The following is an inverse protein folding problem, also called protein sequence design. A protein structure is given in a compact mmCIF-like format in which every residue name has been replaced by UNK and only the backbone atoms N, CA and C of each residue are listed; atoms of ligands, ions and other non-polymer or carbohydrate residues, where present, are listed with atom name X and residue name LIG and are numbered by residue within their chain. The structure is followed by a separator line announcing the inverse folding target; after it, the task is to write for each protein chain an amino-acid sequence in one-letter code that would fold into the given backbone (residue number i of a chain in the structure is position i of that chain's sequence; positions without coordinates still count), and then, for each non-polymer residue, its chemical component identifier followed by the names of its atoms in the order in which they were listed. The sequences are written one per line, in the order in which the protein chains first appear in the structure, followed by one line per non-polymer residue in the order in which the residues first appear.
data_IF_923860130247
#
_entry.id   IF_923860130247
#
_cell.length_a   1.000
_cell.length_b   1.000
_cell.length_c   1.000
_cell.angle_alpha   90.00
_cell.angle_beta   90.00
_cell.angle_gamma   90.00
#
_symmetry.space_group_name_H-M   'P 1'
#
loop_
_entity.id
_entity.type
_entity.pdbx_description
1 polymer ?
#
# COMPACT_ATOMS: atom_id res chain seq x y z
N UNK A 1 -34.96 24.74 11.00
CA UNK A 1 -35.23 26.08 10.52
C UNK A 1 -33.86 26.46 9.20
N UNK A 2 -34.12 26.36 7.96
CA UNK A 2 -33.11 26.63 7.02
C UNK A 2 -33.06 27.84 7.05
N UNK A 3 -31.47 28.51 7.83
CA UNK A 3 -31.33 29.99 7.57
C UNK A 3 -30.07 30.10 6.92
N UNK A 4 -30.04 29.15 5.46
CA UNK A 4 -29.02 30.02 4.55
C UNK A 4 -29.52 30.37 3.39
N UNK A 5 -29.55 31.42 3.08
CA UNK A 5 -30.16 31.55 1.29
C UNK A 5 -29.88 30.50 0.10
N UNK A 6 -29.64 30.06 0.42
CA UNK A 6 -28.70 28.52 -0.26
C UNK A 6 -29.51 26.92 0.00
N UNK A 7 -30.24 26.77 -1.44
CA UNK A 7 -30.67 25.30 -1.11
C UNK A 7 -30.05 24.79 -2.64
N UNK A 8 -29.22 23.87 -2.06
CA UNK A 8 -28.57 22.87 -3.34
C UNK A 8 -29.31 21.48 -3.69
N UNK A 9 -29.65 21.59 -5.13
CA UNK A 9 -30.61 20.32 -5.53
C UNK A 9 -29.61 19.66 -6.56
N UNK A 10 -29.54 18.09 -6.89
CA UNK A 10 -28.86 17.35 -7.93
C UNK A 10 -29.73 16.06 -8.54
N UNK A 11 -29.48 16.28 -9.46
CA UNK A 11 -30.70 15.51 -10.11
C UNK A 11 -29.50 14.80 -11.02
N UNK A 12 -29.57 13.53 -11.42
CA UNK A 12 -28.60 12.86 -12.80
C UNK A 12 -29.62 12.32 -13.65
N UNK A 13 -29.63 12.91 -14.86
CA UNK A 13 -30.68 12.25 -16.06
C UNK A 13 -30.28 12.18 -17.34
N UNK A 14 -30.53 11.34 -17.98
CA UNK A 14 -30.08 11.19 -19.57
C UNK A 14 -31.05 12.10 -20.63
N UNK A 15 -30.04 13.13 -21.00
CA UNK A 15 -31.02 14.35 -21.71
C UNK A 15 -30.51 13.84 -23.22
N UNK A 16 -31.47 14.14 -24.13
CA UNK A 16 -31.39 13.81 -25.75
C UNK A 16 -30.08 14.96 -25.75
N UNK A 17 -29.00 14.73 -26.75
CA UNK A 17 -27.97 15.41 -27.07
C UNK A 17 -28.95 15.87 -28.34
N UNK A 18 -28.32 17.63 -28.21
CA UNK A 18 -29.43 18.56 -29.20
C UNK A 18 -28.25 18.46 -30.75
N UNK A 19 -27.18 17.79 -30.50
CA UNK A 19 -26.12 17.53 -31.63
C UNK A 19 -26.90 16.08 -32.18
N UNK A 20 -27.24 16.31 -33.04
CA UNK A 20 -27.37 14.65 -33.98
C UNK A 20 -25.95 14.34 -34.29
N UNK A 21 -25.58 13.23 -33.87
CA UNK A 21 -24.13 12.35 -34.55
C UNK A 21 -24.08 11.70 -36.24
N UNK A 22 -23.97 12.01 -37.13
CA UNK A 22 -24.20 11.40 -38.33
C UNK A 22 -23.91 9.66 -38.57
N UNK A 23 -23.16 9.55 -37.23
CA UNK A 23 -23.09 8.15 -37.76
C UNK A 23 -23.43 6.61 -36.71
N UNK A 24 -24.21 7.48 -36.08
CA UNK A 24 -25.13 6.57 -34.90
C UNK A 24 -27.05 6.06 -35.47
N UNK A 25 -27.49 7.05 -36.20
CA UNK A 25 -28.57 6.79 -37.02
C UNK A 25 -30.10 7.09 -35.80
N UNK A 26 -29.40 7.11 -34.73
CA UNK A 26 -30.30 7.60 -33.58
C UNK A 26 -29.61 8.55 -32.42
N UNK A 27 -30.58 9.00 -32.20
CA UNK A 27 -30.21 10.21 -30.80
C UNK A 27 -29.38 9.47 -30.03
N UNK A 28 -28.01 10.31 -29.62
CA UNK A 28 -27.03 9.97 -28.34
C UNK A 28 -27.92 10.45 -27.22
N UNK A 29 -27.67 9.88 -26.21
CA UNK A 29 -28.18 10.03 -24.67
C UNK A 29 -26.61 10.50 -24.29
N UNK A 30 -26.96 11.47 -23.71
CA UNK A 30 -25.78 12.10 -23.16
C UNK A 30 -25.82 12.08 -21.85
N UNK A 31 -25.41 11.50 -20.90
CA UNK A 31 -25.72 10.98 -19.42
C UNK A 31 -25.46 12.46 -18.64
N UNK A 32 -25.99 13.22 -18.35
CA UNK A 32 -25.54 14.75 -17.46
C UNK A 32 -25.93 14.37 -15.93
N UNK A 33 -24.77 15.19 -15.25
CA UNK A 33 -25.16 15.94 -13.86
C UNK A 33 -25.16 16.74 -13.77
N UNK A 34 -27.10 17.57 -13.37
CA UNK A 34 -27.18 18.80 -13.21
C UNK A 34 -27.10 19.28 -11.85
N UNK A 35 -26.25 20.53 -11.43
CA UNK A 35 -25.92 20.70 -10.18
C UNK A 35 -26.56 21.74 -10.16
N UNK A 36 -27.39 22.41 -9.32
CA UNK A 36 -28.75 23.29 -9.05
C UNK A 36 -28.61 23.94 -7.81
N UNK A 37 -28.54 25.26 -7.79
CA UNK A 37 -28.48 26.53 -6.80
C UNK A 37 -30.23 27.21 -7.37
N UNK A 38 -30.83 26.89 -6.07
CA UNK A 38 -31.72 28.28 -5.97
C UNK A 38 -31.42 29.72 -5.48
N UNK A 39 -31.93 30.80 -6.19
CA UNK A 39 -31.64 31.66 -5.61
C UNK A 39 -32.55 32.32 -4.88
N UNK A 40 -32.49 33.30 -3.74
CA UNK A 40 -33.25 33.56 -3.18
C UNK A 40 -33.04 35.41 -2.47
N UNK A 41 -33.80 35.90 -2.89
CA UNK A 41 -33.91 37.36 -2.41
C UNK A 41 -33.28 37.78 -0.81
N UNK A 42 -32.19 38.36 -0.76
CA UNK A 42 -31.43 38.35 0.76
C UNK A 42 -33.06 38.75 1.65
N UNK A 43 -33.53 40.33 1.06
CA UNK A 43 -34.33 41.02 2.04
C UNK A 43 -36.02 40.30 2.17
N UNK A 44 -36.38 39.62 1.13
CA UNK A 44 -37.57 39.09 1.29
C UNK A 44 -38.31 37.91 1.56
N UNK A 45 -36.82 37.37 1.41
CA UNK A 45 -36.19 35.39 1.07
C UNK A 45 -37.39 34.51 0.00
N UNK A 46 -37.87 35.59 -0.83
CA UNK A 46 -38.55 34.53 -1.62
C UNK A 46 -38.22 34.02 -2.87
N UNK A 47 -38.30 33.12 -3.39
CA UNK A 47 -37.34 32.75 -4.69
C UNK A 47 -37.20 33.90 -5.66
N UNK A 48 -36.26 34.08 -6.32
CA UNK A 48 -35.64 34.80 -7.50
C UNK A 48 -36.20 33.81 -9.28
N UNK A 49 -35.16 32.75 -8.84
CA UNK A 49 -35.20 31.70 -9.68
C UNK A 49 -33.74 30.33 -9.50
N UNK A 50 -33.51 29.87 -10.43
CA UNK A 50 -32.37 29.26 -10.09
C UNK A 50 -31.13 29.21 -11.37
N UNK A 51 -29.91 28.89 -10.74
CA UNK A 51 -28.98 28.13 -11.56
C UNK A 51 -28.53 26.82 -11.57
N UNK A 52 -28.94 26.41 -12.84
CA UNK A 52 -27.94 25.25 -13.51
C UNK A 52 -26.68 24.90 -13.76
N UNK A 53 -26.30 23.79 -13.46
CA UNK A 53 -24.94 23.76 -13.98
C UNK A 53 -25.06 21.92 -14.88
N UNK A 54 -24.98 21.71 -15.94
CA UNK A 54 -25.13 20.61 -16.66
C UNK A 54 -23.54 20.19 -16.74
N UNK A 55 -23.22 18.80 -15.93
CA UNK A 55 -21.60 18.25 -16.43
C UNK A 55 -21.87 16.81 -16.98
N UNK A 56 -21.35 16.76 -17.98
CA UNK A 56 -20.94 15.42 -18.59
C UNK A 56 -20.58 14.17 -18.41
N UNK A 57 -21.16 13.32 -17.72
CA UNK A 57 -20.80 12.09 -17.09
C UNK A 57 -19.15 11.41 -17.84
N UNK A 58 -19.63 11.68 -19.52
CA UNK A 58 -18.81 10.90 -19.91
C UNK A 58 -17.34 11.60 -19.28
N UNK A 59 -16.90 13.15 -19.30
CA UNK A 59 -16.04 13.83 -19.18
C UNK A 59 -15.61 13.32 -17.94
N UNK A 60 -16.88 13.10 -16.67
CA UNK A 60 -16.58 12.68 -15.14
C UNK A 60 -15.64 11.67 -15.17
N UNK A 61 -15.85 10.15 -15.89
CA UNK A 61 -15.56 8.82 -16.32
C UNK A 61 -14.48 9.37 -16.48
N UNK A 62 -13.72 10.20 -18.00
CA UNK A 62 -12.64 9.81 -18.20
C UNK A 62 -11.44 10.92 -17.46
N UNK A 63 -11.79 11.80 -16.86
CA UNK A 63 -11.24 12.23 -15.44
C UNK A 63 -11.01 10.67 -14.66
N UNK A 64 -11.74 10.64 -13.93
CA UNK A 64 -11.81 9.41 -13.07
C UNK A 64 -10.48 8.06 -13.99
N UNK A 65 -10.71 7.84 -14.59
CA UNK A 65 -9.86 6.59 -15.61
C UNK A 65 -8.37 7.42 -15.72
N UNK A 66 -8.58 8.52 -16.01
CA UNK A 66 -6.73 8.89 -16.64
C UNK A 66 -6.27 9.68 -15.59
N UNK A 67 -6.68 10.43 -15.00
CA UNK A 67 -6.08 11.28 -13.62
C UNK A 67 -5.75 10.61 -12.42
N UNK A 68 -6.96 10.05 -11.80
CA UNK A 68 -7.11 9.77 -10.57
C UNK A 68 -6.59 8.29 -10.47
N UNK A 69 -6.72 6.62 -11.42
CA UNK A 69 -6.00 5.75 -11.22
C UNK A 69 -4.53 5.74 -10.92
N UNK A 70 -4.40 4.87 -9.95
CA UNK A 70 -3.10 5.18 -8.76
C UNK A 70 -2.35 3.74 -9.92
N UNK A 71 -3.13 2.70 -9.94
CA UNK A 71 -2.61 1.49 -10.56
C UNK A 71 -3.83 0.90 -11.60
N UNK A 72 -3.50 0.29 -12.48
CA UNK A 72 -4.18 -0.19 -13.68
C UNK A 72 -5.53 -1.48 -12.74
N UNK A 73 -5.35 -1.74 -11.72
CA UNK A 73 -6.47 -2.68 -10.70
C UNK A 73 -7.44 -1.60 -10.19
N UNK A 74 -7.09 -0.29 -9.74
CA UNK A 74 -7.75 0.70 -9.08
C UNK A 74 -8.63 0.66 -9.98
N UNK A 75 -10.00 1.09 -9.16
CA UNK A 75 -11.48 1.50 -10.19
C UNK A 75 -11.70 2.59 -9.52
N UNK A 76 -12.79 3.70 -9.63
CA UNK A 76 -12.99 4.86 -8.88
C UNK A 76 -14.37 5.29 -8.90
N UNK A 77 -15.23 4.74 -8.51
CA UNK A 77 -16.58 4.76 -8.97
C UNK A 77 -17.18 6.09 -7.71
N UNK A 78 -17.61 7.29 -8.45
CA UNK A 78 -18.65 7.77 -8.06
C UNK A 78 -19.93 7.53 -7.61
N UNK A 79 -20.88 7.04 -6.40
CA UNK A 79 -22.31 7.09 -6.63
C UNK A 79 -23.30 8.29 -5.61
N UNK A 80 -24.31 8.27 -5.99
CA UNK A 80 -25.02 9.23 -4.80
C UNK A 80 -25.24 8.28 -3.91
N UNK A 81 -25.20 9.34 -2.46
CA UNK A 81 -25.96 8.94 -1.72
C UNK A 81 -27.01 8.51 -1.41
N UNK A 82 -27.65 8.24 -2.27
CA UNK A 82 -28.97 7.38 -1.40
C UNK A 82 -28.76 5.70 -1.29
N UNK A 83 -29.82 4.83 -1.23
CA UNK A 83 -30.50 3.91 -0.60
C UNK A 83 -29.83 3.01 -1.08
N UNK A 84 -29.65 2.94 -2.53
CA UNK A 84 -28.93 2.10 -3.10
C UNK A 84 -27.07 2.14 -4.04
N UNK A 85 -26.98 3.11 -3.85
CA UNK A 85 -25.63 3.61 -4.20
C UNK A 85 -26.01 3.81 -5.92
N UNK A 86 -26.59 4.96 -5.63
CA UNK A 86 -26.86 4.88 -7.55
C UNK A 86 -25.55 5.60 -8.22
N UNK A 87 -25.26 4.65 -9.09
CA UNK A 87 -24.04 5.31 -10.17
C UNK A 87 -23.89 6.00 -11.02
N UNK A 88 -22.74 7.61 -10.64
CA UNK A 88 -22.70 8.46 -11.56
C UNK A 88 -21.55 8.54 -12.56
N UNK A 89 -20.94 8.24 -11.73
CA UNK A 89 -19.55 7.94 -13.09
C UNK A 89 -18.67 6.48 -12.59
N UNK A 90 -18.47 5.81 -13.46
CA UNK A 90 -17.84 4.41 -13.18
C UNK A 90 -16.73 4.48 -14.76
N UNK A 91 -15.23 3.61 -14.73
CA UNK A 91 -14.43 3.49 -15.64
C UNK A 91 -15.51 2.24 -16.42
N UNK A 92 -15.68 1.41 -15.44
CA UNK A 92 -16.65 0.53 -15.61
C UNK A 92 -18.34 0.20 -16.30
N UNK A 93 -18.38 1.65 -16.31
CA UNK A 93 -20.16 2.06 -16.40
C UNK A 93 -19.85 3.24 -17.65
N UNK A 94 -20.17 2.06 -19.32
CA UNK A 94 -20.52 2.77 -20.33
C UNK A 94 -21.81 3.27 -20.19
N UNK A 95 -21.77 4.87 -20.22
CA UNK A 95 -22.88 5.56 -20.37
C UNK A 95 -23.55 5.40 -22.00
N UNK A 96 -22.31 5.45 -22.73
CA UNK A 96 -22.77 5.95 -24.22
C UNK A 96 -23.80 4.51 -24.44
N UNK A 97 -23.67 3.71 -23.89
CA UNK A 97 -24.94 2.15 -24.23
C UNK A 97 -25.79 2.21 -23.03
N UNK A 98 -25.33 2.58 -22.00
CA UNK A 98 -26.38 2.79 -20.97
C UNK A 98 -27.97 3.50 -21.01
N UNK A 99 -29.06 2.06 -21.00
CA UNK A 99 -30.26 2.69 -20.62
C UNK A 99 -31.01 3.04 -19.98
N UNK A 100 -30.12 2.44 -18.44
CA UNK A 100 -30.78 2.79 -16.58
C UNK A 100 -29.53 3.61 -16.56
N UNK A 101 -29.45 4.33 -15.18
CA UNK A 101 -29.16 4.04 -14.05
C UNK A 101 -28.41 2.47 -13.37
N UNK A 102 -26.96 3.15 -12.64
CA UNK A 102 -26.99 1.39 -12.03
C UNK A 102 -26.80 1.27 -10.77
N UNK A 103 -26.85 0.28 -9.99
CA UNK A 103 -26.36 0.38 -8.42
C UNK A 103 -25.00 0.25 -8.18
N UNK A 104 -24.74 0.44 -7.20
CA UNK A 104 -23.58 -0.02 -6.77
C UNK A 104 -23.21 -1.81 -7.00
N UNK A 105 -24.37 -2.27 -6.87
CA UNK A 105 -24.02 -3.78 -6.49
C UNK A 105 -24.10 -4.59 -7.94
N UNK A 106 -24.37 -3.78 -8.66
CA UNK A 106 -24.85 -4.18 -9.72
C UNK A 106 -23.33 -4.68 -10.84
N UNK A 107 -23.58 -6.25 -11.39
CA UNK A 107 -22.26 -7.03 -11.84
C UNK A 107 -21.71 -6.01 -12.60
N UNK A 108 -21.77 -5.39 -13.45
CA UNK A 108 -21.40 -4.80 -14.60
C UNK A 108 -20.83 -3.57 -14.13
N UNK A 109 -20.78 -3.22 -12.96
CA UNK A 109 -20.11 -2.07 -12.28
C UNK A 109 -18.51 -2.59 -11.72
N UNK A 110 -18.47 -3.93 -10.90
CA UNK A 110 -17.46 -4.68 -10.51
C UNK A 110 -16.70 -3.72 -9.26
N UNK A 111 -17.46 -2.69 -8.47
CA UNK A 111 -17.04 -1.82 -7.28
C UNK A 111 -16.47 -2.90 -6.29
N UNK A 112 -16.22 -4.03 -6.56
CA UNK A 112 -16.03 -4.65 -5.15
C UNK A 112 -17.25 -4.57 -3.92
N UNK A 113 -18.22 -4.01 -4.21
CA UNK A 113 -19.15 -3.94 -2.78
C UNK A 113 -20.70 -4.29 -2.91
N UNK A 114 -20.87 -4.87 -2.15
CA UNK A 114 -22.58 -5.52 -2.35
C UNK A 114 -23.18 -4.65 -1.72
N UNK A 115 -24.92 -5.05 -1.61
CA UNK A 115 -25.76 -4.07 -1.47
C UNK A 115 -25.49 -3.78 0.24
N UNK A 116 -25.24 -4.87 1.17
CA UNK A 116 -25.13 -4.85 2.41
C UNK A 116 -24.11 -4.08 2.77
N UNK A 117 -22.79 -3.93 2.62
CA UNK A 117 -21.85 -3.28 2.85
C UNK A 117 -21.98 -1.69 2.55
N UNK A 118 -22.34 -1.33 0.97
CA UNK A 118 -22.34 -0.14 0.87
C UNK A 118 -24.04 0.35 1.55
N UNK A 119 -24.55 -0.16 2.61
CA UNK A 119 -25.85 0.21 3.44
C UNK A 119 -24.79 0.41 5.01
N UNK A 120 -23.93 -0.56 5.17
CA UNK A 120 -23.39 -0.62 6.17
C UNK A 120 -22.30 1.05 6.32
N UNK A 121 -21.47 1.27 4.98
CA UNK A 121 -20.81 2.31 5.16
C UNK A 121 -21.31 3.40 5.02
N UNK A 122 -22.40 3.82 4.30
CA UNK A 122 -23.41 4.61 4.57
C UNK A 122 -24.04 5.27 5.80
N UNK A 123 -24.61 4.27 6.96
CA UNK A 123 -25.12 4.15 7.76
C UNK A 123 -23.86 4.18 9.05
N UNK A 124 -22.75 4.07 8.92
CA UNK A 124 -21.28 4.29 9.99
C UNK A 124 -21.32 5.69 10.84
N UNK A 125 -22.27 6.58 9.80
CA UNK A 125 -22.44 8.32 10.28
C UNK A 125 -23.65 8.62 10.37
N UNK A 126 -24.38 8.69 11.28
CA UNK A 126 -25.55 9.69 11.48
C UNK A 126 -25.61 11.46 11.27
N UNK A 127 -25.49 11.66 10.25
CA UNK A 127 -25.48 13.43 9.64
C UNK A 127 -26.32 13.86 10.50
N UNK A 128 -27.43 13.53 10.72
CA UNK A 128 -28.51 13.92 10.94
C UNK A 128 -28.49 14.44 12.77
N UNK A 129 -27.09 13.76 13.42
CA UNK A 129 -27.08 13.67 14.46
C UNK A 129 -26.10 15.11 14.87
N UNK A 130 -25.40 15.16 16.28
CA UNK A 130 -24.21 16.16 16.38
C UNK A 130 -23.04 14.82 15.92
N UNK A 131 -22.60 15.03 15.20
CA UNK A 131 -20.81 14.21 15.27
C UNK A 131 -19.37 15.03 14.97
N UNK A 132 -18.46 14.42 16.03
CA UNK A 132 -17.00 15.23 15.99
C UNK A 132 -16.58 14.72 14.60
N UNK A 133 -15.79 16.02 13.85
CA UNK A 133 -15.34 15.40 13.00
C UNK A 133 -13.93 14.75 12.35
N UNK A 134 -13.35 15.01 14.08
CA UNK A 134 -11.52 14.16 13.64
C UNK A 134 -12.70 12.60 13.86
N UNK A 135 -13.31 12.68 14.80
CA UNK A 135 -13.72 11.00 14.80
C UNK A 135 -13.94 10.05 13.81
N UNK A 136 -15.07 11.08 13.08
CA UNK A 136 -15.81 10.56 11.66
C UNK A 136 -15.08 10.20 10.62
N UNK A 137 -13.65 11.31 10.34
CA UNK A 137 -12.89 11.04 9.79
C UNK A 137 -11.68 9.77 9.71
N UNK A 138 -11.27 9.22 11.12
CA UNK A 138 -10.59 8.28 11.87
C UNK A 138 -11.25 6.87 11.39
N UNK A 139 -12.90 6.98 11.25
CA UNK A 139 -13.82 6.09 10.69
C UNK A 139 -13.26 5.79 9.30
N UNK A 140 -13.73 6.68 8.50
CA UNK A 140 -13.81 6.47 6.85
C UNK A 140 -12.24 6.13 6.73
N UNK A 141 -11.14 6.80 7.34
CA UNK A 141 -9.23 6.36 6.96
C UNK A 141 -9.57 5.01 7.00
N UNK A 142 -10.01 4.68 8.53
CA UNK A 142 -10.14 2.84 8.76
C UNK A 142 -11.00 2.28 8.32
N UNK A 143 -12.10 2.56 7.64
CA UNK A 143 -13.14 2.07 6.18
C UNK A 143 -13.06 1.30 5.51
N UNK A 144 -11.88 0.32 5.28
CA UNK A 144 -10.79 -0.28 4.35
C UNK A 144 -11.87 -1.70 4.64
N UNK A 145 -12.67 -2.02 3.95
CA UNK A 145 -13.44 -3.56 3.71
C UNK A 145 -12.73 -4.27 2.57
N UNK A 146 -11.83 -5.55 3.11
CA UNK A 146 -11.20 -6.32 1.83
C UNK A 146 -12.75 -7.31 1.85
N UNK A 147 -12.98 -7.52 0.48
CA UNK A 147 -14.05 -7.84 -0.40
C UNK A 147 -13.84 -8.54 -1.41
N UNK A 148 -14.15 -10.06 -2.28
CA UNK A 148 -14.16 -10.46 -3.35
C UNK A 148 -12.56 -10.11 -3.61
N UNK A 149 -11.36 -10.21 -3.26
CA UNK A 149 -10.13 -10.41 -3.32
C UNK A 149 -10.16 -8.74 -3.91
N UNK A 150 -10.83 -7.49 -3.23
CA UNK A 150 -10.63 -6.10 -3.71
C UNK A 150 -10.41 -5.83 -1.96
N UNK A 151 -9.60 -4.49 -2.07
CA UNK A 151 -9.65 -3.60 -0.65
C UNK A 151 -10.65 -2.78 -1.38
N UNK A 152 -11.30 -2.15 -0.67
CA UNK A 152 -12.49 -1.15 -0.89
C UNK A 152 -11.96 0.37 0.17
N UNK A 153 -12.09 1.59 -0.08
CA UNK A 153 -12.16 2.21 0.87
C UNK A 153 -13.14 3.31 -0.15
N UNK A 154 -13.85 4.21 1.39
CA UNK A 154 -15.13 5.11 0.75
C UNK A 154 -14.65 6.48 1.32
N UNK A 155 -15.02 7.31 0.46
CA UNK A 155 -15.03 9.25 0.81
C UNK A 155 -16.19 9.33 0.68
N UNK A 156 -16.56 10.47 1.86
CA UNK A 156 -17.99 11.24 1.15
C UNK A 156 -17.61 12.60 0.38
N UNK A 157 -18.37 12.94 -0.21
CA UNK A 157 -18.46 14.12 -1.20
C UNK A 157 -19.15 14.99 -0.79
N UNK A 158 -19.67 15.87 -0.42
CA UNK A 158 -18.14 17.08 -0.33
C UNK A 158 -17.51 16.71 0.60
N UNK A 159 -15.68 16.46 0.82
CA UNK A 159 -15.03 16.22 1.99
C UNK A 159 -15.33 17.10 3.46
N UNK A 160 -15.26 16.22 4.52
CA UNK A 160 -15.64 16.56 5.84
C UNK A 160 -15.22 17.43 5.82
N UNK A 161 -15.74 18.74 6.70
CA UNK A 161 -15.46 19.98 6.99
C UNK A 161 -14.70 19.72 8.57
N UNK A 162 -13.75 20.73 8.56
CA UNK A 162 -12.50 20.70 9.68
C UNK A 162 -13.58 20.94 10.88
N UNK A 163 -14.69 21.24 11.27
CA UNK A 163 -15.68 21.95 12.08
C UNK A 163 -16.74 21.06 12.15
N UNK A 164 -17.66 20.72 12.72
CA UNK A 164 -18.73 20.52 13.03
C UNK A 164 -19.99 21.66 12.30
N UNK A 165 -20.33 20.96 11.17
CA UNK A 165 -21.45 21.53 10.49
C UNK A 165 -22.73 21.13 10.66
N UNK A 166 -23.96 21.47 11.37
CA UNK A 166 -25.07 20.76 11.22
C UNK A 166 -25.90 20.95 9.70
N UNK A 167 -25.38 21.57 8.89
CA UNK A 167 -26.12 21.73 7.33
C UNK A 167 -25.59 20.59 6.67
N UNK A 168 -23.92 20.27 7.03
CA UNK A 168 -23.26 19.10 6.01
C UNK A 168 -23.92 17.89 5.84
N UNK A 169 -24.06 17.55 4.54
CA UNK A 169 -24.84 16.35 4.36
C UNK A 169 -23.73 15.54 2.94
N UNK A 170 -23.78 14.62 2.97
CA UNK A 170 -22.73 14.73 1.77
C UNK A 170 -24.16 14.04 0.83
N UNK A 171 -23.60 14.36 -0.75
CA UNK A 171 -24.58 14.29 -1.58
C UNK A 171 -24.18 12.82 -2.41
N UNK A 172 -22.91 12.82 -2.26
CA UNK A 172 -22.18 11.94 -3.07
C UNK A 172 -21.13 10.83 -2.26
N UNK A 173 -21.00 9.78 -2.72
CA UNK A 173 -19.80 8.91 -2.19
C UNK A 173 -18.60 8.36 -3.17
N UNK A 174 -17.44 8.77 -3.22
CA UNK A 174 -16.47 8.25 -3.87
C UNK A 174 -15.74 6.79 -3.16
N UNK A 175 -15.84 5.33 -4.06
CA UNK A 175 -15.87 4.21 -3.54
C UNK A 175 -14.27 4.12 -4.71
N UNK A 176 -13.05 3.43 -3.74
CA UNK A 176 -12.23 3.55 -4.38
C UNK A 176 -12.31 1.87 -4.08
N UNK A 177 -11.91 1.05 -5.18
CA UNK A 177 -12.00 -0.39 -4.99
C UNK A 177 -10.68 -0.92 -5.49
N UNK A 178 -9.17 -1.88 -4.51
CA UNK A 178 -8.27 -1.98 -5.61
C UNK A 178 -8.05 -3.38 -5.64
N UNK A 179 -7.34 -4.10 -6.37
CA UNK A 179 -7.27 -5.66 -6.06
C UNK A 179 -6.19 -6.11 -5.17
N UNK A 180 -6.52 -6.86 -4.10
CA UNK A 180 -5.69 -7.48 -2.85
C UNK A 180 -4.21 -7.64 -3.41
N UNK A 181 -4.11 -8.23 -4.04
CA UNK A 181 -2.67 -8.71 -4.81
C UNK A 181 -1.99 -7.75 -5.10
N UNK A 182 -2.46 -6.04 -5.91
CA UNK A 182 -2.05 -5.33 -5.81
C UNK A 182 -1.45 -4.18 -5.06
N UNK A 183 -2.63 -4.14 -4.68
CA UNK A 183 -2.32 -3.31 -2.69
C UNK A 183 -1.24 -3.92 -1.79
N UNK A 184 -0.94 -5.36 -1.88
CA UNK A 184 0.09 -6.19 -1.41
C UNK A 184 1.50 -6.19 -2.20
N UNK A 185 1.42 -5.99 -3.46
CA UNK A 185 2.14 -6.14 -4.28
C UNK A 185 3.32 -5.10 -3.59
N UNK A 186 3.36 -4.43 -3.67
CA UNK A 186 3.97 -3.27 -2.96
C UNK A 186 4.88 -3.57 -1.71
N UNK A 187 3.86 -4.19 -0.88
CA UNK A 187 4.44 -5.02 0.61
C UNK A 187 5.45 -6.23 0.26
N UNK A 188 4.87 -6.76 -0.46
CA UNK A 188 5.52 -8.25 -1.18
C UNK A 188 6.69 -8.27 -1.67
N UNK A 189 6.94 -7.16 -2.73
CA UNK A 189 8.43 -6.58 -3.53
C UNK A 189 9.46 -5.96 -2.12
N UNK A 190 8.49 -5.30 -1.35
CA UNK A 190 8.85 -4.72 0.12
C UNK A 190 10.35 -5.61 0.47
N UNK A 191 9.25 -6.74 1.33
CA UNK A 191 9.75 -8.24 2.23
C UNK A 191 10.52 -8.91 1.45
N UNK A 192 10.25 -9.03 -0.25
CA UNK A 192 11.50 -9.65 -0.82
C UNK A 192 12.90 -9.07 -1.21
N UNK A 193 12.43 -8.08 -1.04
CA UNK A 193 13.99 -6.65 -1.16
C UNK A 193 14.42 -7.17 0.48
N UNK A 194 13.80 -7.16 1.58
CA UNK A 194 14.11 -7.51 2.41
C UNK A 194 15.07 -8.62 3.22
N UNK A 195 14.00 -9.42 2.95
CA UNK A 195 14.51 -10.90 2.54
C UNK A 195 16.21 -11.19 2.08
N UNK A 196 16.13 -10.56 0.55
CA UNK A 196 17.08 -10.74 -0.14
C UNK A 196 18.63 -9.93 0.61
N UNK A 197 18.30 -8.45 0.68
CA UNK A 197 19.29 -7.74 1.50
C UNK A 197 19.69 -8.12 3.26
N UNK A 198 18.66 -9.05 4.03
CA UNK A 198 19.26 -9.76 4.64
C UNK A 198 20.30 -11.43 4.79
N UNK A 199 19.68 -11.72 3.49
CA UNK A 199 20.65 -13.13 3.45
C UNK A 199 22.01 -12.71 2.97
N UNK A 200 21.80 -11.49 2.00
CA UNK A 200 23.12 -10.77 1.89
C UNK A 200 24.18 -10.57 3.04
N UNK A 201 23.50 -9.93 3.48
CA UNK A 201 24.34 -9.77 5.42
C UNK A 201 24.75 -10.93 5.68
N UNK A 202 23.77 -11.60 5.60
CA UNK A 202 24.29 -13.14 6.60
C UNK A 202 25.04 -13.90 6.38
N UNK A 203 25.31 -14.07 4.66
CA UNK A 203 26.46 -14.59 3.64
C UNK A 203 27.86 -13.70 3.89
N UNK A 204 27.48 -12.40 3.71
CA UNK A 204 28.49 -11.60 4.48
C UNK A 204 29.21 -11.80 5.79
N UNK A 205 27.99 -11.59 6.44
CA UNK A 205 28.94 -12.15 8.25
C UNK A 205 29.42 -13.31 8.11
N UNK A 206 28.16 -14.48 7.78
CA UNK A 206 29.55 -16.06 7.69
C UNK A 206 30.61 -15.70 6.86
N UNK A 207 30.79 -15.25 5.86
CA UNK A 207 32.22 -15.42 5.33
C UNK A 207 33.33 -14.29 6.06
N UNK A 208 32.82 -13.39 6.77
CA UNK A 208 33.49 -12.62 7.36
C UNK A 208 33.87 -13.60 8.81
N UNK A 209 33.02 -14.19 9.23
CA UNK A 209 33.13 -14.82 10.54
C UNK A 209 33.94 -16.29 10.78
N UNK A 210 34.31 -16.86 9.60
CA UNK A 210 34.87 -17.99 8.95
C UNK A 210 36.52 -17.31 8.54
N UNK A 211 36.37 -16.27 7.92
CA UNK A 211 37.79 -15.66 7.66
C UNK A 211 38.73 -15.21 9.10
N UNK A 212 37.85 -14.76 10.00
CA UNK A 212 38.28 -14.65 10.93
C UNK A 212 38.77 -15.43 11.95
N UNK A 213 37.92 -16.57 11.68
CA UNK A 213 38.15 -17.83 12.56
C UNK A 213 39.29 -18.08 12.09
N UNK A 214 39.62 -18.36 10.88
CA UNK A 214 40.56 -18.94 10.09
C UNK A 214 42.15 -18.26 10.42
N UNK A 215 41.95 -16.67 10.54
CA UNK A 215 42.74 -15.72 10.91
C UNK A 215 43.59 -15.78 12.48
N UNK A 216 42.65 -16.22 13.37
CA UNK A 216 43.02 -16.45 14.92
C UNK A 216 43.74 -18.40 14.88
N UNK A 217 43.32 -19.01 14.18
CA UNK A 217 43.90 -20.27 14.22
C UNK A 217 45.17 -19.94 13.67
N UNK A 218 44.78 -19.82 12.38
CA UNK A 218 46.82 -19.36 11.96
C UNK A 218 47.41 -18.44 13.36
N UNK A 219 46.66 -17.26 13.70
CA UNK A 219 47.96 -16.79 14.89
C UNK A 219 48.22 -17.51 15.98
N UNK A 220 47.59 -18.59 16.30
CA UNK A 220 47.77 -19.46 17.62
C UNK A 220 48.84 -20.49 17.44
N UNK A 221 48.38 -20.89 15.88
CA UNK A 221 49.67 -21.75 15.12
C UNK A 221 51.00 -21.68 14.90
N UNK A 222 50.82 -20.20 14.86
CA UNK A 222 52.36 -19.24 14.46
C UNK A 222 53.05 -19.25 15.82
N UNK A 223 52.23 -18.91 16.55
CA UNK A 223 52.39 -18.63 18.22
C UNK A 223 53.06 -20.07 19.28
N UNK A 224 51.86 -20.86 18.77
CA UNK A 224 52.81 -22.86 19.30
C UNK A 224 53.48 -22.78 18.51
N UNK A 225 53.95 -22.59 17.33
CA UNK A 225 55.17 -23.44 16.31
C UNK A 225 56.42 -22.39 17.06
N UNK A 226 56.45 -20.85 17.30
CA UNK A 226 57.29 -19.99 17.84
C UNK A 226 57.74 -20.69 19.29
N UNK A 227 56.60 -21.02 20.51
CA UNK A 227 56.84 -21.53 21.88
C UNK A 227 57.66 -22.82 21.24
N UNK A 228 57.45 -23.52 20.84
CA UNK A 228 57.48 -25.41 20.49
C UNK A 228 59.12 -25.19 19.90
N UNK A 229 59.74 -24.53 18.98
CA UNK A 229 60.66 -24.27 18.64
C UNK A 229 61.88 -24.83 19.66
N UNK A 230 62.31 -23.79 20.64
CA UNK A 230 62.67 -23.77 21.85
C UNK A 230 62.59 -25.53 22.84
N UNK A 231 61.68 -25.79 22.85
CA UNK A 231 61.40 -26.93 23.49
C UNK A 231 62.24 -28.36 22.69
N UNK A 232 62.37 -28.47 21.32
CA UNK A 232 62.74 -29.33 20.12
C UNK A 232 64.20 -29.00 20.57
N UNK A 233 64.85 -27.81 20.63
CA UNK A 233 65.89 -27.45 20.27
C UNK A 233 66.44 -28.22 21.89
N UNK A 234 65.91 -27.90 23.08
CA UNK A 234 66.45 -28.43 24.19
C UNK A 234 66.76 -30.05 24.46
N UNK A 235 65.47 -30.40 23.40
CA UNK A 235 65.76 -32.33 23.01
C UNK A 235 66.70 -32.43 22.39
N UNK A 236 67.31 -31.96 21.30
CA UNK A 236 68.32 -32.16 20.29
C UNK A 236 69.56 -31.92 21.13
N UNK A 237 69.62 -31.38 21.86
CA UNK A 237 71.12 -30.44 22.79
C UNK A 237 71.03 -31.81 24.03
N UNK A 238 69.82 -31.82 24.48
CA UNK A 238 69.77 -33.20 25.61
C UNK A 238 69.84 -34.58 24.86
N UNK A 239 69.51 -35.16 24.13
CA UNK A 239 70.27 -36.11 22.86
C UNK A 239 71.76 -35.91 22.61
N UNK A 240 72.17 -35.03 22.62
CA UNK A 240 73.36 -35.05 22.12
C UNK A 240 74.90 -34.98 23.20
N UNK A 241 74.21 -34.46 24.06
CA UNK A 241 75.00 -34.81 25.76
C UNK A 241 74.98 -36.10 26.43
N UNK A 242 73.99 -36.77 26.14
CA UNK A 242 73.25 -38.31 26.41
C UNK A 242 74.60 -39.06 25.94
N UNK A 243 75.01 -38.92 24.44
CA UNK A 243 75.18 -39.44 23.64
C UNK A 243 76.66 -38.96 23.29
N UNK A 244 77.30 -37.90 24.00
CA UNK A 244 78.54 -37.32 24.08
C UNK A 244 79.19 -38.28 25.37
N UNK A 245 78.59 -37.82 26.59
CA UNK A 245 79.00 -37.94 27.56
C UNK A 245 78.79 -39.44 27.92
N UNK A 246 77.97 -40.22 27.16
CA UNK A 246 77.82 -41.82 27.31
C UNK A 246 79.05 -43.04 27.16
N UNK A 247 79.66 -41.90 25.71
CA UNK A 247 80.32 -42.37 24.55
C UNK A 247 82.29 -42.57 25.26
N UNK A 248 82.24 -40.89 25.78
CA UNK A 248 83.57 -40.85 26.60
C UNK A 248 83.81 -41.77 27.56
N UNK A 249 82.89 -41.96 28.40
CA UNK A 249 83.34 -43.43 29.77
C UNK A 249 83.72 -44.67 29.20
N UNK A 250 83.23 -44.73 28.05
CA UNK A 250 83.13 -46.25 26.80
C UNK A 250 85.15 -46.01 26.75
N UNK A 251 85.41 -44.84 26.14
CA UNK A 251 86.64 -44.92 25.48
C UNK A 251 87.77 -44.93 26.65
N UNK A 252 87.51 -44.57 28.11
CA UNK A 252 88.48 -44.53 28.95
C UNK A 252 88.85 -45.91 29.67
N UNK A 253 87.95 -46.71 29.25
CA UNK A 253 87.86 -47.98 29.74
C UNK A 253 88.73 -49.28 29.32
N UNK A 254 89.48 -48.46 27.82
CA UNK A 254 89.95 -49.44 26.71
C UNK A 254 91.64 -49.10 26.89
N UNK A 255 92.13 -48.51 27.92
CA UNK A 255 93.33 -48.34 27.79
C UNK A 255 94.23 -48.69 29.17
N UNK A 256 94.09 -50.08 29.01
CA UNK A 256 94.77 -50.88 30.17
C UNK A 256 95.89 -51.41 29.30
N UNK A 257 97.17 -51.66 29.40
CA UNK A 257 98.18 -51.97 28.22
C UNK A 257 99.25 -53.05 29.29
N UNK A 258 98.73 -54.33 28.56
CA UNK A 258 99.16 -55.30 28.51
C UNK A 258 100.56 -55.41 27.69
N UNK A 259 101.96 -54.75 28.11
CA UNK A 259 103.24 -55.64 28.23
C UNK A 259 103.61 -57.26 28.62
N UNK A 260 103.80 -58.07 28.19
CA UNK A 260 104.60 -58.76 28.04
C UNK A 260 104.76 -59.92 26.43
#
# INVERSE_FOLDING_TARGET
AVSGPYLDAWSASAVPSAVPSPELGGARRNWVLTVGRAAYDRRTRRFIGCTLIDVNLERVSDVLETEVTVSETTSITLVRWDDRGTVVASPNWNTKLAKSTKAVDDDEIDSGIDAGQYKELREMVDFNEMWDPVEVRGRYEDAAIATGGKIVSVHPVPALPERYDPLYRPDFMVIVSMEENDAFASFTDLNDSVTEQFRDLFVFTLIVGVAGTLLVVGIIFLVSTALTRPLKWMEVVTKDIVTDFGNVQASATNAHPDAA
#
